data_IF_136924779049
#
_entry.id   IF_136924779049
#
_cell.length_a   1.000
_cell.length_b   1.000
_cell.length_c   1.000
_cell.angle_alpha   90.00
_cell.angle_beta   90.00
_cell.angle_gamma   90.00
#
_symmetry.space_group_name_H-M   'P 1'
#
loop_
_entity.id
_entity.type
_entity.pdbx_description
1 polymer ?
#
# COMPACT_ATOMS: atom_id res chain seq x y z
N UNK A 1 -33.63 59.44 -36.65
CA UNK A 1 -33.94 57.55 -36.06
C UNK A 1 -32.29 56.97 -36.28
N UNK A 2 -31.83 56.41 -35.31
CA UNK A 2 -30.94 55.55 -34.73
C UNK A 2 -31.08 54.71 -35.32
N UNK A 3 -30.81 53.61 -36.12
CA UNK A 3 -30.83 52.19 -36.18
C UNK A 3 -29.51 51.23 -34.71
N UNK A 4 -30.29 50.58 -33.99
CA UNK A 4 -29.00 50.19 -32.80
C UNK A 4 -29.26 48.60 -33.42
N UNK A 5 -28.01 48.73 -33.71
CA UNK A 5 -27.66 46.77 -34.19
C UNK A 5 -27.87 45.83 -33.03
N UNK A 6 -28.51 45.17 -32.29
CA UNK A 6 -28.35 44.44 -31.41
C UNK A 6 -27.42 43.24 -32.11
N UNK A 7 -26.22 43.29 -31.21
CA UNK A 7 -25.55 42.22 -30.78
C UNK A 7 -26.39 41.12 -30.19
N UNK A 8 -26.29 39.98 -31.46
CA UNK A 8 -26.73 38.48 -30.72
C UNK A 8 -25.45 37.95 -30.08
N UNK A 9 -25.38 37.52 -28.89
CA UNK A 9 -24.18 36.61 -28.00
C UNK A 9 -24.54 35.04 -28.37
N UNK A 10 -23.95 34.56 -29.75
CA UNK A 10 -23.87 33.74 -29.05
C UNK A 10 -23.59 32.67 -27.39
N UNK A 11 -24.74 31.79 -27.34
CA UNK A 11 -23.89 31.11 -26.25
C UNK A 11 -23.55 29.56 -26.67
N UNK A 12 -22.40 29.52 -26.78
CA UNK A 12 -21.73 28.55 -27.11
C UNK A 12 -21.91 27.49 -26.02
N UNK A 13 -22.92 26.37 -26.05
CA UNK A 13 -23.37 25.71 -24.85
C UNK A 13 -21.86 24.42 -25.08
N UNK A 14 -20.62 24.21 -24.25
CA UNK A 14 -19.65 22.93 -24.35
C UNK A 14 -20.36 22.22 -23.81
N UNK A 15 -21.51 21.70 -24.27
CA UNK A 15 -21.66 19.93 -23.38
C UNK A 15 -20.17 19.30 -23.77
N UNK A 16 -19.85 19.72 -22.41
CA UNK A 16 -19.00 18.09 -21.84
C UNK A 16 -19.64 17.08 -22.03
N UNK A 17 -19.39 16.12 -22.80
CA UNK A 17 -19.42 14.99 -23.09
C UNK A 17 -18.53 14.11 -21.99
N UNK A 18 -19.21 13.90 -20.69
CA UNK A 18 -19.05 13.03 -19.43
C UNK A 18 -19.12 11.81 -20.67
N UNK A 19 -18.43 11.24 -20.98
CA UNK A 19 -18.15 9.83 -21.60
C UNK A 19 -18.33 9.31 -20.33
N UNK A 20 -19.48 8.29 -20.41
CA UNK A 20 -19.70 7.33 -18.46
C UNK A 20 -17.93 6.43 -18.45
N UNK A 21 -17.40 7.25 -18.47
CA UNK A 21 -16.23 6.12 -16.99
C UNK A 21 -16.70 4.74 -17.04
N UNK A 22 -17.05 3.78 -18.31
CA UNK A 22 -17.17 2.44 -17.23
C UNK A 22 -16.57 1.93 -16.26
N UNK A 23 -17.08 2.62 -15.09
CA UNK A 23 -16.20 2.30 -13.45
C UNK A 23 -15.72 0.94 -13.64
N UNK A 24 -14.94 0.21 -14.11
CA UNK A 24 -13.83 -0.89 -13.79
C UNK A 24 -14.30 -1.56 -12.84
N UNK A 25 -15.04 -2.10 -12.74
CA UNK A 25 -15.69 -3.21 -11.73
C UNK A 25 -14.31 -3.50 -11.08
N UNK A 26 -14.17 -3.29 -9.67
CA UNK A 26 -13.09 -3.17 -9.20
C UNK A 26 -13.36 -5.25 -8.40
N UNK A 27 -12.42 -5.76 -9.25
CA UNK A 27 -12.02 -6.98 -8.59
C UNK A 27 -12.40 -7.44 -7.20
N UNK A 28 -13.33 -8.50 -6.58
CA UNK A 28 -13.71 -8.68 -5.58
C UNK A 28 -11.96 -9.12 -4.92
N UNK A 29 -12.47 -8.65 -3.15
CA UNK A 29 -10.70 -9.07 -2.69
C UNK A 29 -10.44 -10.07 -2.12
N UNK A 30 -9.42 -11.14 -2.32
CA UNK A 30 -9.44 -12.27 -2.88
C UNK A 30 -9.97 -12.94 -1.55
N UNK A 31 -9.50 -12.34 -0.47
CA UNK A 31 -9.40 -12.97 1.42
C UNK A 31 -10.23 -12.07 2.04
N UNK A 32 -11.09 -12.73 3.15
CA UNK A 32 -10.97 -12.00 4.14
C UNK A 32 -9.94 -11.35 5.24
N UNK A 33 -8.75 -11.93 4.93
CA UNK A 33 -7.64 -11.14 5.67
C UNK A 33 -7.40 -9.87 4.51
N UNK A 34 -6.79 -9.94 3.47
CA UNK A 34 -6.97 -9.17 2.61
C UNK A 34 -7.51 -7.80 3.08
N UNK A 35 -9.49 -8.19 3.10
CA UNK A 35 -10.21 -7.32 3.12
C UNK A 35 -10.35 -6.88 4.49
N UNK A 36 -9.42 -7.43 5.70
CA UNK A 36 -9.38 -7.04 6.90
C UNK A 36 -8.43 -6.05 6.61
N UNK A 37 -6.86 -6.07 6.24
CA UNK A 37 -5.46 -5.48 5.73
C UNK A 37 -6.59 -4.48 5.40
N UNK A 38 -7.17 -4.04 4.35
CA UNK A 38 -7.57 -2.97 3.57
C UNK A 38 -8.78 -2.12 3.83
N UNK A 39 -9.70 -2.79 4.77
CA UNK A 39 -10.57 -1.96 5.41
C UNK A 39 -10.44 -1.28 6.25
N UNK A 40 -9.35 -1.72 7.11
CA UNK A 40 -8.55 -0.97 8.51
C UNK A 40 -8.53 0.34 8.21
N UNK A 41 -8.33 1.04 6.97
CA UNK A 41 -7.95 2.41 6.85
C UNK A 41 -8.40 2.74 5.37
N UNK A 42 -8.80 1.47 4.48
CA UNK A 42 -9.17 2.18 3.19
C UNK A 42 -10.57 2.16 3.25
N UNK A 43 -11.43 1.65 4.16
CA UNK A 43 -13.23 1.65 3.57
C UNK A 43 -13.60 2.93 4.57
N UNK A 44 -13.24 3.40 5.05
CA UNK A 44 -13.64 5.35 5.83
C UNK A 44 -13.37 6.51 5.40
N UNK A 45 -12.38 5.81 4.16
CA UNK A 45 -12.50 7.07 3.10
C UNK A 45 -12.90 6.26 1.79
N UNK A 46 -13.37 5.13 1.45
CA UNK A 46 -14.43 4.62 0.89
C UNK A 46 -16.02 4.97 1.04
N UNK A 47 -16.49 4.87 2.78
CA UNK A 47 -17.66 5.26 2.78
C UNK A 47 -17.49 7.23 2.95
N UNK A 48 -16.55 7.64 2.71
CA UNK A 48 -16.15 9.30 2.84
C UNK A 48 -16.60 9.61 4.01
N UNK A 49 -16.14 8.75 5.13
CA UNK A 49 -15.73 9.34 6.65
C UNK A 49 -14.38 10.02 7.04
N UNK A 50 -13.73 9.58 6.52
CA UNK A 50 -12.04 10.12 6.85
C UNK A 50 -12.00 11.11 5.16
N UNK A 51 -11.23 11.79 5.41
CA UNK A 51 -11.09 13.33 4.41
C UNK A 51 -9.21 12.93 4.25
N UNK A 52 -9.22 11.66 3.91
CA UNK A 52 -7.31 11.27 3.79
C UNK A 52 -7.30 10.87 2.22
N UNK A 53 -5.90 10.71 1.70
CA UNK A 53 -5.41 10.15 0.75
C UNK A 53 -6.28 8.54 1.03
N UNK A 54 -5.75 7.25 -0.58
CA UNK A 54 -5.72 6.25 0.28
C UNK A 54 -4.65 5.59 0.32
N UNK A 55 -4.67 4.55 1.67
CA UNK A 55 -3.57 3.64 1.38
C UNK A 55 -3.56 2.49 0.90
N UNK A 56 -4.43 1.57 0.05
CA UNK A 56 -4.05 0.72 -1.08
C UNK A 56 -4.66 0.95 -1.97
N UNK A 57 -5.41 2.09 -2.06
CA UNK A 57 -6.31 2.03 -3.35
C UNK A 57 -8.24 1.78 -2.98
N UNK A 58 -8.83 2.64 -4.21
CA UNK A 58 -10.07 2.09 -3.77
C UNK A 58 -10.46 0.49 -4.13
N UNK A 59 -9.56 -0.06 -4.43
CA UNK A 59 -10.21 -1.70 -4.58
C UNK A 59 -9.04 -2.39 -5.17
N UNK A 60 -8.89 -3.80 -5.32
CA UNK A 60 -7.90 -4.63 -6.60
C UNK A 60 -8.19 -4.32 -7.35
N UNK A 61 -7.24 -4.41 -8.36
CA UNK A 61 -7.85 -4.28 -9.79
C UNK A 61 -7.50 -5.48 -10.62
N UNK A 62 -6.96 -6.54 -9.83
CA UNK A 62 -6.36 -8.12 -10.15
C UNK A 62 -7.76 -9.25 -9.36
N UNK A 63 -7.78 -9.89 -10.05
CA UNK A 63 -8.34 -11.30 -9.19
C UNK A 63 -7.10 -11.69 -8.10
N UNK A 64 -7.30 -12.57 -7.59
CA UNK A 64 -6.56 -13.73 -6.60
C UNK A 64 -5.50 -14.58 -7.70
N UNK A 65 -4.30 -13.90 -7.68
CA UNK A 65 -3.52 -14.81 -8.72
C UNK A 65 -2.19 -15.77 -7.18
N UNK A 66 -1.72 -16.49 -8.65
CA UNK A 66 -0.11 -17.02 -7.78
C UNK A 66 0.92 -16.54 -8.25
N UNK A 67 2.05 -16.52 -7.25
CA UNK A 67 3.16 -16.46 -7.35
C UNK A 67 4.40 -16.75 -6.94
N UNK A 68 5.60 -17.72 -7.97
CA UNK A 68 6.38 -18.15 -7.47
C UNK A 68 7.26 -17.97 -6.30
N UNK A 69 7.15 -18.64 -4.89
CA UNK A 69 8.22 -18.06 -3.85
C UNK A 69 8.21 -19.64 -3.13
N UNK A 70 9.74 -19.72 -3.38
CA UNK A 70 10.41 -20.92 -2.68
C UNK A 70 9.87 -21.43 -1.62
N UNK A 71 9.54 -21.37 -0.60
CA UNK A 71 9.50 -21.34 1.08
C UNK A 71 7.57 -21.19 0.78
N UNK A 72 7.03 -20.58 0.26
CA UNK A 72 5.72 -20.54 0.48
C UNK A 72 5.39 -22.47 0.05
N UNK A 73 4.19 -22.56 0.89
CA UNK A 73 3.18 -24.10 0.26
C UNK A 73 2.83 -24.30 -0.99
N UNK A 74 3.50 -25.39 -1.97
CA UNK A 74 3.08 -25.65 -2.71
C UNK A 74 4.54 -24.56 -3.80
N UNK A 75 5.43 -24.26 -3.38
CA UNK A 75 6.08 -22.86 -4.10
C UNK A 75 5.26 -21.41 -4.76
N UNK A 76 4.17 -21.49 -4.02
CA UNK A 76 3.55 -20.73 -4.85
C UNK A 76 2.81 -19.83 -3.58
N UNK A 77 3.08 -18.13 -3.49
CA UNK A 77 2.50 -17.12 -2.68
C UNK A 77 0.75 -16.96 -3.56
N UNK A 78 -0.18 -16.55 -2.40
CA UNK A 78 -0.93 -16.28 -3.32
C UNK A 78 -0.68 -14.62 -3.19
N UNK A 79 -1.41 -13.79 -4.44
CA UNK A 79 -0.92 -12.60 -4.44
C UNK A 79 -2.16 -11.59 -5.06
N UNK A 80 -2.42 -10.30 -4.40
CA UNK A 80 -3.34 -9.51 -5.25
C UNK A 80 -3.00 -8.19 -5.18
N UNK A 81 -3.35 -7.63 -6.79
CA UNK A 81 -2.73 -6.10 -6.75
C UNK A 81 -3.83 -4.82 -6.59
N UNK A 82 -3.57 -3.86 -5.60
CA UNK A 82 -4.31 -3.07 -5.52
C UNK A 82 -3.53 -1.49 -5.89
N UNK A 83 -4.11 -0.10 -6.30
CA UNK A 83 -3.35 0.53 -7.05
C UNK A 83 -2.23 1.35 -5.92
N UNK A 84 -1.39 0.87 -4.97
CA UNK A 84 -0.39 1.21 -3.97
C UNK A 84 0.36 0.14 -3.51
N UNK A 85 0.10 -1.26 -3.26
CA UNK A 85 0.36 -1.87 -3.60
C UNK A 85 0.34 -3.26 -4.15
N UNK A 86 0.97 -4.83 -3.83
CA UNK A 86 0.65 -5.88 -3.85
C UNK A 86 0.47 -6.91 -2.31
N UNK A 87 -0.50 -6.47 -1.76
CA UNK A 87 -0.78 -8.03 -0.44
C UNK A 87 -0.79 -9.01 -1.30
N UNK A 88 -0.21 -9.83 -0.11
CA UNK A 88 0.76 -11.06 -0.16
C UNK A 88 0.19 -11.95 1.14
N UNK A 89 0.01 -13.16 0.65
CA UNK A 89 -0.14 -14.32 1.52
C UNK A 89 0.64 -15.69 1.67
N UNK A 90 1.91 -15.47 2.43
CA UNK A 90 3.41 -16.41 1.69
C UNK A 90 3.08 -17.58 2.61
N UNK A 91 2.66 -17.74 3.83
CA UNK A 91 2.66 -19.01 4.60
C UNK A 91 0.82 -18.89 5.14
N UNK A 92 0.00 -19.46 4.71
CA UNK A 92 -1.42 -19.80 5.23
C UNK A 92 -1.47 -20.38 6.34
N UNK A 93 -0.28 -20.94 7.05
CA UNK A 93 -0.53 -21.31 8.28
C UNK A 93 0.21 -21.12 9.62
N UNK A 94 0.99 -19.20 9.17
CA UNK A 94 1.19 -18.76 9.94
C UNK A 94 0.08 -17.53 10.74
N UNK A 95 0.22 -17.16 12.11
CA UNK A 95 -0.77 -16.84 12.68
C UNK A 95 -1.58 -15.64 12.15
N UNK A 96 -2.86 -15.49 11.83
CA UNK A 96 -3.46 -14.66 11.40
C UNK A 96 -3.53 -13.32 12.27
N UNK A 97 -3.59 -13.45 13.27
CA UNK A 97 -3.31 -12.20 14.34
C UNK A 97 -2.18 -11.38 14.34
N UNK A 98 -1.46 -11.97 13.64
CA UNK A 98 0.06 -11.22 13.35
C UNK A 98 -0.53 -9.85 12.03
N UNK A 99 -0.12 -8.78 12.60
CA UNK A 99 -0.32 -7.46 11.27
C UNK A 99 0.72 -8.44 9.89
N UNK A 100 1.28 -9.10 10.55
CA UNK A 100 2.68 -9.49 8.79
C UNK A 100 2.26 -11.22 8.38
N UNK A 101 0.95 -11.08 8.76
CA UNK A 101 0.08 -12.46 8.39
C UNK A 101 -0.24 -12.15 6.59
N UNK A 102 -0.89 -10.71 6.59
CA UNK A 102 -0.66 -10.15 4.97
C UNK A 102 0.45 -9.14 5.27
N UNK A 103 1.16 -9.90 4.28
CA UNK A 103 3.18 -8.80 3.68
C UNK A 103 2.01 -8.18 2.82
N UNK A 104 3.29 -7.07 2.38
CA UNK A 104 2.57 -5.92 1.18
C UNK A 104 4.27 -6.35 0.36
N UNK A 105 4.61 -6.80 -0.87
CA UNK A 105 5.64 -6.70 -1.42
C UNK A 105 6.79 -5.74 -1.87
N UNK A 106 8.15 -6.17 -2.24
CA UNK A 106 9.12 -5.32 -1.98
C UNK A 106 8.94 -4.34 -3.14
N UNK A 107 7.94 -4.23 -3.78
CA UNK A 107 7.60 -3.51 -4.90
C UNK A 107 8.44 -2.30 -5.25
N UNK A 108 8.53 -1.41 -4.37
CA UNK A 108 9.73 -0.60 -5.21
C UNK A 108 11.37 -1.17 -4.83
N UNK A 109 11.25 -1.93 -4.25
CA UNK A 109 12.83 -2.33 -4.02
C UNK A 109 13.28 -3.05 -5.35
N UNK A 110 12.31 -4.06 -5.74
CA UNK A 110 12.72 -4.79 -6.99
C UNK A 110 12.80 -3.88 -7.91
N UNK A 111 11.93 -2.82 -8.26
CA UNK A 111 11.80 -1.66 -9.49
C UNK A 111 12.74 -0.96 -9.35
N UNK A 112 13.55 -0.71 -8.53
CA UNK A 112 14.98 0.22 -8.38
C UNK A 112 16.25 -0.74 -8.60
N UNK A 113 15.83 -1.85 -8.06
CA UNK A 113 16.98 -3.07 -7.85
C UNK A 113 17.22 -4.28 -9.14
N UNK A 114 15.63 -3.70 -9.85
CA UNK A 114 15.74 -4.62 -11.06
C UNK A 114 15.69 -6.13 -10.68
N UNK A 115 15.63 -6.88 -9.12
CA UNK A 115 15.96 -8.19 -8.32
C UNK A 115 14.40 -8.29 -7.99
N UNK A 116 13.96 -9.34 -9.04
CA UNK A 116 12.32 -10.10 -8.95
C UNK A 116 12.68 -10.92 -8.11
N UNK A 117 11.90 -10.52 -6.88
CA UNK A 117 11.70 -12.22 -5.70
C UNK A 117 11.04 -13.09 -5.76
N UNK A 118 11.52 -14.24 -5.50
CA UNK A 118 11.04 -15.51 -6.25
C UNK A 118 11.37 -16.66 -4.76
N UNK A 119 11.36 -16.28 -3.89
CA UNK A 119 11.62 -16.67 -2.11
C UNK A 119 12.68 -15.62 -1.31
N UNK A 120 12.88 -16.07 -0.04
CA UNK A 120 13.36 -15.11 0.75
C UNK A 120 14.70 -14.84 0.69
N UNK A 121 15.44 -15.23 0.06
CA UNK A 121 16.86 -15.32 -0.73
C UNK A 121 16.95 -15.14 -1.61
N UNK A 122 16.09 -15.63 -2.88
CA UNK A 122 16.10 -15.80 -4.29
C UNK A 122 15.57 -14.97 -5.18
N UNK A 123 16.36 -14.30 -6.01
CA UNK A 123 16.17 -13.26 -6.75
C UNK A 123 16.51 -13.49 -8.39
N UNK A 124 15.60 -13.38 -9.10
CA UNK A 124 15.80 -13.13 -10.89
C UNK A 124 16.08 -11.61 -10.87
N UNK A 125 17.54 -11.65 -11.80
CA UNK A 125 18.02 -10.33 -11.81
C UNK A 125 17.43 -9.95 -13.61
N UNK A 126 16.91 -8.20 -13.27
CA UNK A 126 17.07 -7.40 -14.79
C UNK A 126 17.60 -6.59 -14.14
N UNK A 127 17.32 -5.58 -15.41
CA UNK A 127 17.66 -3.65 -15.40
C UNK A 127 16.49 -3.26 -14.07
N UNK A 128 17.22 -2.57 -13.76
CA UNK A 128 16.29 -1.22 -12.98
C UNK A 128 15.03 -0.27 -13.91
N UNK A 129 13.67 -0.36 -13.28
CA UNK A 129 12.90 0.15 -13.99
C UNK A 129 12.59 1.11 -14.71
N UNK A 130 12.29 1.70 -15.79
CA UNK A 130 12.57 2.42 -16.15
C UNK A 130 10.97 3.69 -16.23
N UNK A 131 10.52 3.26 -15.33
CA UNK A 131 9.15 3.51 -14.88
C UNK A 131 8.59 4.69 -14.33
N UNK A 132 8.09 5.54 -14.64
CA UNK A 132 7.73 6.96 -13.66
C UNK A 132 7.04 6.60 -12.04
N UNK A 133 7.78 7.06 -11.31
CA UNK A 133 7.90 6.83 -9.94
C UNK A 133 6.83 7.81 -9.13
N UNK A 134 6.22 9.17 -10.07
CA UNK A 134 5.33 9.86 -9.30
C UNK A 134 4.69 10.84 -10.73
N UNK A 135 3.85 11.36 -10.56
CA UNK A 135 3.43 11.85 -11.86
C UNK A 135 2.43 11.68 -12.81
N UNK A 136 2.41 12.52 -13.98
CA UNK A 136 1.90 12.03 -15.53
C UNK A 136 3.08 11.14 -15.56
N UNK A 137 2.09 9.49 -16.45
CA UNK A 137 2.88 8.78 -16.81
C UNK A 137 3.41 9.05 -18.27
N UNK A 138 2.99 9.99 -18.59
CA UNK A 138 3.98 10.01 -20.16
C UNK A 138 4.23 11.56 -19.67
N UNK A 139 4.69 11.77 -18.61
CA UNK A 139 6.31 13.02 -18.29
C UNK A 139 7.32 12.47 -18.77
N UNK A 140 8.18 12.88 -19.66
CA UNK A 140 9.41 12.88 -19.96
C UNK A 140 10.33 13.20 -19.21
N UNK A 141 10.84 14.17 -18.03
CA UNK A 141 11.36 14.34 -17.26
C UNK A 141 10.67 13.99 -15.74
N UNK A 142 10.05 12.89 -15.68
CA UNK A 142 9.51 12.34 -14.33
C UNK A 142 10.63 11.62 -13.96
N UNK A 143 10.70 11.45 -12.48
CA UNK A 143 11.88 10.08 -11.65
C UNK A 143 11.07 8.68 -12.69
N UNK A 144 12.40 8.16 -12.30
CA UNK A 144 12.05 6.67 -12.45
C UNK A 144 12.52 5.78 -11.57
N UNK A 145 12.27 4.65 -11.43
CA UNK A 145 12.60 3.18 -10.26
C UNK A 145 14.68 3.74 -10.32
N UNK A 146 14.60 3.64 -12.05
CA UNK A 146 15.64 3.09 -12.00
C UNK A 146 17.22 5.07 -11.68
N UNK A 147 16.27 6.04 -11.99
CA UNK A 147 16.81 7.09 -11.28
C UNK A 147 17.44 7.27 -9.38
N UNK A 148 17.25 5.84 -8.91
CA UNK A 148 17.29 5.76 -7.71
C UNK A 148 18.16 4.79 -7.47
N UNK A 149 18.46 4.03 -8.78
CA UNK A 149 19.57 2.68 -8.57
C UNK A 149 20.80 3.01 -8.01
N UNK A 150 21.44 3.90 -7.85
CA UNK A 150 22.72 4.48 -7.90
C UNK A 150 22.96 4.79 -6.30
N UNK A 151 21.69 5.35 -5.80
CA UNK A 151 21.36 6.08 -4.57
C UNK A 151 21.36 5.00 -2.86
N UNK A 152 21.32 3.85 -3.40
CA UNK A 152 21.08 2.94 -2.49
C UNK A 152 21.90 2.95 -1.26
N UNK A 153 23.26 3.65 -1.39
CA UNK A 153 24.24 3.55 -0.37
C UNK A 153 24.74 4.98 -0.59
N UNK A 154 24.04 6.11 -0.80
CA UNK A 154 23.78 7.75 -0.32
C UNK A 154 23.59 8.10 0.91
N UNK A 155 25.09 8.64 1.79
CA UNK A 155 25.24 8.86 2.91
C UNK A 155 23.98 9.60 3.83
N UNK A 156 23.24 9.43 4.44
CA UNK A 156 21.95 9.71 5.33
C UNK A 156 22.16 11.10 5.32
N UNK A 157 21.40 12.01 5.37
CA UNK A 157 21.69 13.17 6.24
C UNK A 157 20.99 13.44 8.00
N UNK A 158 21.93 14.40 8.84
CA UNK A 158 21.91 14.21 9.83
C UNK A 158 20.52 14.60 10.39
N UNK A 159 19.95 13.92 11.10
CA UNK A 159 18.62 14.11 11.85
C UNK A 159 18.65 15.87 12.11
N UNK A 160 17.62 16.51 12.17
CA UNK A 160 17.31 17.88 12.04
C UNK A 160 17.80 18.96 10.75
N UNK A 161 18.52 18.57 9.60
CA UNK A 161 18.89 18.52 8.51
C UNK A 161 17.65 19.34 8.10
N UNK A 162 17.90 20.22 7.27
CA UNK A 162 16.99 20.60 5.73
C UNK A 162 17.20 19.83 4.52
N UNK A 163 15.72 18.79 4.17
CA UNK A 163 16.31 18.39 3.01
C UNK A 163 16.05 19.84 1.43
N UNK A 164 17.61 20.15 1.45
CA UNK A 164 17.16 21.13 -0.26
C UNK A 164 17.63 20.87 -1.03
N UNK A 165 17.84 19.09 -1.33
CA UNK A 165 18.50 18.36 -2.24
C UNK A 165 17.49 17.35 -3.57
N UNK A 166 17.94 18.31 -4.55
CA UNK A 166 16.83 17.55 -5.96
C UNK A 166 17.80 16.42 -6.94
N UNK A 167 16.55 15.85 -7.03
CA UNK A 167 17.09 14.85 -7.97
C UNK A 167 16.75 15.07 -9.63
N UNK A 168 17.27 14.69 -10.70
CA UNK A 168 16.90 14.39 -11.81
C UNK A 168 16.25 13.15 -12.82
N UNK A 169 16.05 12.63 -13.75
CA UNK A 169 15.75 11.76 -13.79
C UNK A 169 17.01 11.00 -14.46
N UNK A 170 18.40 11.79 -14.28
CA UNK A 170 19.28 10.64 -14.74
C UNK A 170 20.06 10.15 -13.56
N UNK A 171 19.51 10.64 -11.95
CA UNK A 171 20.17 10.59 -10.96
C UNK A 171 20.61 11.23 -10.94
N UNK A 172 21.43 12.13 -11.15
CA UNK A 172 22.05 13.43 -10.77
C UNK A 172 21.20 14.29 -9.62
N UNK A 173 22.11 14.36 -8.33
CA UNK A 173 21.49 14.71 -7.22
C UNK A 173 22.51 16.51 -7.06
N UNK A 174 21.55 17.66 -6.85
CA UNK A 174 22.06 18.79 -7.13
C UNK A 174 21.72 19.09 -6.09
N UNK A 175 21.68 20.35 -5.33
CA UNK A 175 20.80 21.44 -4.20
C UNK A 175 20.48 22.62 -4.81
N UNK A 176 19.19 23.00 -3.99
CA UNK A 176 18.81 24.27 -4.36
C UNK A 176 18.11 24.31 -2.88
N UNK A 177 18.43 25.73 -2.36
CA UNK A 177 18.86 26.07 -0.97
C UNK A 177 17.40 26.86 -0.94
N UNK A 178 16.97 27.59 -1.69
CA UNK A 178 15.09 27.80 -2.42
C UNK A 178 14.77 26.98 -1.63
N UNK A 179 14.63 26.04 -1.59
CA UNK A 179 13.65 24.37 -1.24
C UNK A 179 13.73 24.82 0.69
N UNK A 180 14.61 24.77 1.01
CA UNK A 180 14.22 25.19 2.10
C UNK A 180 13.08 25.98 3.21
N UNK A 181 12.49 26.77 1.91
CA UNK A 181 11.03 27.86 2.18
C UNK A 181 9.95 26.30 2.73
N UNK A 182 10.31 25.10 2.43
CA UNK A 182 9.24 24.14 2.44
C UNK A 182 9.62 23.49 4.22
N UNK A 183 10.86 23.52 4.58
CA UNK A 183 10.93 23.80 5.85
C UNK A 183 10.55 21.43 6.19
N UNK A 184 11.03 21.25 5.33
CA UNK A 184 11.38 19.49 5.34
C UNK A 184 12.84 19.26 5.98
N UNK A 185 13.09 18.21 6.92
CA UNK A 185 13.62 17.84 7.29
C UNK A 185 14.15 16.46 7.81
N UNK A 186 15.24 16.04 7.76
CA UNK A 186 15.74 14.56 8.44
C UNK A 186 15.11 14.45 9.64
N UNK A 187 14.47 13.40 10.18
CA UNK A 187 13.88 13.31 10.96
C UNK A 187 14.07 12.39 11.68
N UNK A 188 13.95 10.91 11.14
CA UNK A 188 14.56 9.70 11.72
C UNK A 188 14.89 8.85 10.71
N UNK A 189 16.79 8.36 11.73
CA UNK A 189 17.68 7.79 11.18
C UNK A 189 17.11 5.84 11.38
N UNK A 190 17.09 5.48 10.33
CA UNK A 190 17.00 4.11 10.38
C UNK A 190 18.39 3.28 10.84
N UNK A 191 18.63 2.63 11.26
CA UNK A 191 19.99 1.96 11.06
C UNK A 191 19.80 0.65 9.84
N UNK A 192 18.68 -0.38 10.11
CA UNK A 192 18.94 -0.96 9.23
C UNK A 192 19.41 -0.84 8.28
N UNK A 193 19.11 0.45 7.39
CA UNK A 193 19.69 0.82 5.81
C UNK A 193 20.21 1.92 5.76
N UNK A 194 20.50 2.70 6.94
CA UNK A 194 21.16 3.93 7.40
C UNK A 194 20.90 4.56 6.51
N UNK A 195 19.43 4.80 6.38
CA UNK A 195 18.66 6.15 6.03
C UNK A 195 17.84 6.60 6.35
N UNK A 196 17.58 8.07 6.20
CA UNK A 196 17.11 9.57 6.96
C UNK A 196 15.22 9.28 6.24
N UNK A 197 14.44 9.27 7.20
CA UNK A 197 13.16 9.07 6.49
C UNK A 197 13.17 10.81 7.01
N UNK A 198 12.50 11.73 5.58
CA UNK A 198 12.36 13.22 5.58
C UNK A 198 11.23 13.53 6.78
N UNK A 199 10.57 14.20 7.30
CA UNK A 199 9.63 14.77 8.44
C UNK A 199 8.75 14.51 8.12
N UNK A 200 8.11 15.15 6.98
CA UNK A 200 6.91 14.86 6.30
C UNK A 200 6.03 13.64 6.50
N UNK A 201 7.02 12.48 5.82
CA UNK A 201 7.17 11.35 5.52
C UNK A 201 6.78 10.83 6.70
N UNK A 202 7.81 10.91 8.27
CA UNK A 202 8.21 10.32 9.47
C UNK A 202 6.72 10.40 10.32
N UNK A 203 6.23 11.61 10.08
CA UNK A 203 4.56 12.65 10.14
C UNK A 203 3.67 11.33 10.32
N UNK A 204 3.21 11.39 8.86
CA UNK A 204 2.50 10.66 8.23
C UNK A 204 2.67 8.92 8.62
N UNK A 205 3.66 8.33 8.57
CA UNK A 205 3.96 6.88 9.12
C UNK A 205 3.72 6.76 10.50
N UNK A 206 3.40 7.99 11.57
CA UNK A 206 3.24 7.88 12.70
C UNK A 206 1.42 8.39 12.81
N UNK A 207 0.93 8.61 12.11
CA UNK A 207 -0.09 9.32 12.10
C UNK A 207 -1.54 8.81 12.33
N UNK A 208 -2.39 9.43 13.65
CA UNK A 208 -3.78 8.61 13.84
C UNK A 208 -4.98 8.65 12.51
N UNK A 209 -5.86 8.39 12.43
CA UNK A 209 -7.07 8.93 11.70
C UNK A 209 -7.79 8.04 12.12
N UNK A 210 -9.09 8.42 11.76
CA UNK A 210 -10.07 7.02 11.38
C UNK A 210 -9.93 6.01 10.80
N UNK A 211 -10.11 4.89 11.47
CA UNK A 211 -9.34 3.63 11.18
C UNK A 211 -10.95 2.14 11.39
N UNK A 212 -10.95 1.21 11.00
CA UNK A 212 -11.90 0.46 11.09
C UNK A 212 -10.75 -1.01 12.08
N UNK A 213 -11.87 -1.27 13.43
CA UNK A 213 -10.94 -2.00 14.23
C UNK A 213 -12.42 -2.63 14.97
N UNK A 214 -12.04 -3.85 15.09
CA UNK A 214 -13.38 -5.23 15.66
C UNK A 214 -14.63 -4.75 15.20
N UNK A 215 -14.45 -4.14 14.01
CA UNK A 215 -15.49 -4.25 12.72
C UNK A 215 -16.33 -2.76 13.64
N UNK A 216 -15.54 -2.03 14.05
CA UNK A 216 -15.90 -1.00 14.90
C UNK A 216 -15.18 0.71 14.25
N UNK A 217 -15.40 1.71 14.12
CA UNK A 217 -14.96 3.28 13.81
C UNK A 217 -14.23 3.32 14.78
N UNK A 218 -13.14 3.61 15.32
CA UNK A 218 -12.01 4.08 16.34
C UNK A 218 -10.85 4.99 15.72
N UNK A 219 -10.59 6.11 16.19
CA UNK A 219 -9.61 6.85 15.81
C UNK A 219 -8.12 6.33 16.76
N UNK A 220 -7.63 5.55 15.63
CA UNK A 220 -6.39 5.02 16.33
C UNK A 220 -4.86 5.33 15.22
N UNK A 221 -3.66 4.96 15.55
CA UNK A 221 -2.63 5.06 14.47
C UNK A 221 -3.36 4.29 13.01
N UNK A 222 -2.84 4.77 12.03
CA UNK A 222 -3.30 4.08 10.80
C UNK A 222 -2.79 3.33 10.18
N UNK A 223 -1.05 2.99 11.27
CA UNK A 223 -0.06 1.91 10.74
C UNK A 223 0.40 1.55 12.40
N UNK A 224 -0.48 0.50 12.21
CA UNK A 224 0.05 -0.15 13.88
C UNK A 224 1.74 -0.75 14.02
N UNK A 225 2.49 -0.78 12.78
CA UNK A 225 3.81 -0.20 12.55
C UNK A 225 4.31 0.41 11.55
N UNK A 226 5.13 1.65 11.84
CA UNK A 226 5.62 2.41 11.31
C UNK A 226 5.65 2.32 10.00
N UNK A 227 6.59 1.30 9.44
CA UNK A 227 7.21 0.71 8.26
C UNK A 227 5.92 -0.55 7.54
N UNK A 228 5.04 -0.98 8.46
CA UNK A 228 4.25 -2.18 8.11
C UNK A 228 3.87 -1.74 6.18
N UNK A 229 3.38 -0.63 5.94
CA UNK A 229 3.01 0.01 4.38
C UNK A 229 4.46 -0.29 3.88
N UNK A 230 5.31 0.97 4.44
CA UNK A 230 6.04 0.93 3.37
C UNK A 230 8.03 0.27 2.89
N UNK A 231 7.72 -0.14 4.24
CA UNK A 231 9.20 -0.68 4.66
C UNK A 231 10.00 0.10 4.64
N UNK A 232 11.20 0.21 5.17
CA UNK A 232 12.62 0.68 5.36
C UNK A 232 13.15 1.53 4.18
N UNK A 233 13.40 2.83 4.76
CA UNK A 233 14.06 3.85 3.77
C UNK A 233 15.39 3.25 2.83
N UNK A 234 15.05 3.46 1.29
CA UNK A 234 15.88 3.04 0.62
C UNK A 234 17.08 3.79 0.02
N UNK A 235 16.37 5.59 -0.26
CA UNK A 235 17.06 6.25 -0.51
C UNK A 235 16.96 7.45 0.73
N UNK A 236 17.89 8.41 0.57
CA UNK A 236 16.99 9.69 1.06
C UNK A 236 16.29 10.37 0.74
N UNK A 237 15.10 11.35 0.94
CA UNK A 237 14.61 11.89 0.32
C UNK A 237 15.03 13.47 -0.79
N UNK A 238 14.46 13.17 -2.27
CA UNK A 238 14.70 13.81 -2.93
C UNK A 238 13.78 15.21 -3.44
N UNK A 239 14.07 16.20 -3.84
CA UNK A 239 12.95 17.18 -4.22
C UNK A 239 13.15 17.18 -5.87
N UNK A 240 12.34 16.77 -6.69
CA UNK A 240 12.14 17.18 -8.20
C UNK A 240 10.94 17.73 -8.58
N UNK A 241 11.23 18.42 -9.54
CA UNK A 241 10.17 19.21 -10.48
C UNK A 241 9.06 18.59 -11.91
N UNK A 242 7.66 17.67 -10.82
CA UNK A 242 7.54 16.95 -12.27
C UNK A 242 5.72 17.74 -12.21
N UNK A 243 5.20 16.71 -13.28
CA UNK A 243 4.22 17.41 -13.74
C UNK A 243 2.82 16.62 -12.72
N UNK A 244 2.25 16.95 -12.48
CA UNK A 244 0.74 16.49 -11.69
C UNK A 244 -0.47 17.07 -12.67
N UNK A 245 -1.01 16.30 -12.75
CA UNK A 245 -2.05 16.74 -13.63
C UNK A 245 -2.38 17.88 -14.02
N UNK A 246 -0.95 17.84 -15.22
CA UNK A 246 -0.87 18.76 -16.24
C UNK A 246 0.11 20.07 -15.70
N UNK A 247 0.11 20.43 -14.32
CA UNK A 247 0.82 21.30 -14.14
C UNK A 247 2.21 20.84 -13.39
N UNK A 248 3.10 21.23 -13.23
CA UNK A 248 4.53 21.74 -12.98
C UNK A 248 4.85 21.66 -11.45
N UNK A 249 5.14 21.02 -10.52
CA UNK A 249 5.39 21.38 -9.08
C UNK A 249 6.43 20.60 -8.23
N UNK A 250 6.50 21.28 -7.46
CA UNK A 250 7.49 21.15 -6.83
C UNK A 250 7.13 19.46 -5.70
N UNK A 251 7.69 18.39 -5.80
CA UNK A 251 7.38 17.10 -5.13
C UNK A 251 8.69 16.45 -4.28
N UNK A 252 8.44 16.48 -2.98
CA UNK A 252 9.01 15.73 -2.55
C UNK A 252 8.97 13.98 -2.63
N UNK A 253 10.22 13.21 -2.91
CA UNK A 253 10.18 11.60 -3.22
C UNK A 253 11.29 11.12 -2.38
N UNK A 254 10.47 10.08 -1.59
CA UNK A 254 11.17 9.12 -1.40
C UNK A 254 10.81 7.61 -1.35
N UNK A 255 12.27 6.59 -1.66
CA UNK A 255 11.55 5.60 -1.74
C UNK A 255 12.12 4.70 -0.92
N UNK A 256 11.15 3.97 -0.36
CA UNK A 256 10.83 2.51 0.65
C UNK A 256 11.20 1.22 -0.05
N UNK A 257 11.29 -0.11 1.01
CA UNK A 257 11.50 -1.22 0.27
C UNK A 257 9.96 -1.53 -0.05
N UNK A 258 9.01 -1.12 -0.03
CA UNK A 258 7.82 -1.08 -0.63
C UNK A 258 6.72 -0.37 -1.42
N UNK A 259 7.25 0.61 -1.23
CA UNK A 259 6.60 1.94 -1.72
C UNK A 259 7.55 2.95 -1.82
N UNK A 260 7.12 3.99 -3.00
CA UNK A 260 7.12 5.51 -2.57
C UNK A 260 6.46 6.22 -2.63
N UNK A 261 6.92 7.06 -1.18
CA UNK A 261 6.36 8.19 -0.73
C UNK A 261 6.54 9.74 -1.82
N UNK A 262 5.65 10.69 -1.64
CA UNK A 262 5.60 11.87 -2.29
C UNK A 262 4.67 12.83 -1.60
N UNK A 263 5.21 13.99 -1.12
CA UNK A 263 4.92 14.96 -0.54
C UNK A 263 4.75 16.06 -1.65
N UNK A 264 3.87 16.73 -1.73
CA UNK A 264 3.50 18.19 -2.42
C UNK A 264 2.79 19.08 -1.39
N UNK A 265 3.88 20.28 -1.43
CA UNK A 265 3.21 21.36 -0.44
C UNK A 265 1.98 21.77 -0.69
N UNK A 266 1.56 22.27 -1.84
CA UNK A 266 0.75 22.60 -2.51
C UNK A 266 -0.53 21.89 -2.69
N UNK A 267 -1.04 20.89 -2.33
CA UNK A 267 -2.25 19.82 -1.99
C UNK A 267 -2.90 19.90 -0.88
N UNK A 268 -3.95 19.92 -0.88
CA UNK A 268 -4.47 20.22 0.70
C UNK A 268 -4.09 19.11 1.60
N UNK A 269 -4.33 19.73 3.25
CA UNK A 269 -3.54 19.16 4.11
C UNK A 269 -3.87 17.34 4.16
N UNK A 270 -4.71 16.49 3.78
CA UNK A 270 -4.83 15.58 3.76
C UNK A 270 -4.47 14.50 2.12
N UNK A 271 -3.96 15.00 1.21
CA UNK A 271 -3.14 14.93 0.00
C UNK A 271 -1.99 15.32 -0.01
N UNK A 272 -1.24 15.64 1.08
CA UNK A 272 0.21 16.55 0.94
C UNK A 272 1.08 15.18 1.22
N UNK A 273 0.91 14.37 1.58
CA UNK A 273 1.85 13.05 1.69
C UNK A 273 0.59 11.82 1.14
N UNK A 274 1.61 11.64 -0.26
CA UNK A 274 0.73 10.14 -0.73
C UNK A 274 1.85 9.18 -1.55
N UNK A 275 1.08 7.91 -1.63
CA UNK A 275 1.62 6.84 -1.96
C UNK A 275 1.79 6.62 -2.87
N UNK A 276 2.74 6.60 -4.56
CA UNK A 276 2.37 6.28 -5.61
C UNK A 276 2.01 5.25 -6.18
N UNK A 277 1.68 5.18 -7.43
CA UNK A 277 0.56 3.83 -7.97
C UNK A 277 1.68 2.68 -8.32
N UNK A 278 2.80 2.11 -7.20
CA UNK A 278 3.69 1.01 -7.04
C UNK A 278 3.29 0.15 -7.73
N UNK A 279 1.52 -0.55 -6.73
CA UNK A 279 1.33 -1.90 -7.82
C UNK A 279 0.75 -1.85 -8.83
N UNK A 280 0.47 -1.04 -9.48
CA UNK A 280 0.09 -0.87 -10.86
C UNK A 280 1.68 -0.88 -11.93
N UNK A 281 2.80 0.38 -10.75
CA UNK A 281 3.82 -0.13 -11.53
C UNK A 281 4.46 -1.26 -11.95
N UNK A 282 4.55 -1.90 -10.58
CA UNK A 282 5.14 -3.11 -10.53
C UNK A 282 3.91 -4.21 -11.06
N UNK A 283 2.90 -4.13 -11.25
CA UNK A 283 2.09 -5.00 -12.58
C UNK A 283 2.74 -4.45 -13.47
N UNK A 284 2.72 -4.14 -14.12
CA UNK A 284 3.37 -3.28 -15.31
C UNK A 284 4.37 -4.29 -16.23
N UNK A 285 5.68 -3.56 -15.26
CA UNK A 285 6.52 -4.19 -15.02
C UNK A 285 7.08 -6.00 -14.75
N UNK A 286 5.88 -6.46 -14.48
CA UNK A 286 6.66 -7.69 -13.85
C UNK A 286 5.72 -8.68 -14.93
N UNK A 287 4.29 -8.14 -15.38
CA UNK A 287 3.85 -9.47 -16.42
C UNK A 287 4.08 -8.51 -17.43
N UNK A 288 3.63 -7.28 -17.91
CA UNK A 288 4.15 -6.59 -19.84
C UNK A 288 5.46 -6.74 -20.25
N UNK A 289 6.60 -5.88 -18.93
CA UNK A 289 7.71 -5.68 -19.61
C UNK A 289 8.40 -7.38 -19.43
N UNK A 290 8.44 -8.04 -18.77
CA UNK A 290 9.19 -9.15 -18.00
C UNK A 290 8.72 -10.32 -18.64
N UNK A 291 6.88 -10.19 -19.17
CA UNK A 291 6.65 -11.01 -19.75
C UNK A 291 6.49 -12.13 -18.49
N UNK A 292 6.50 -11.99 -17.33
CA UNK A 292 6.21 -13.47 -16.77
C UNK A 292 4.73 -13.33 -16.74
N UNK A 293 4.53 -14.81 -16.03
CA UNK A 293 2.88 -15.19 -16.08
C UNK A 293 2.39 -15.71 -14.79
N UNK A 294 1.22 -15.17 -14.35
CA UNK A 294 0.61 -15.33 -13.13
C UNK A 294 0.78 -16.91 -13.14
N UNK A 295 1.43 -17.59 -12.09
CA UNK A 295 0.97 -18.95 -11.54
C UNK A 295 -0.01 -19.11 -11.34
N UNK A 296 -0.48 -20.51 -11.70
CA UNK A 296 -1.86 -21.16 -10.48
C UNK A 296 -2.12 -21.27 -8.99
N UNK A 297 -3.20 -20.96 -8.78
CA UNK A 297 -3.02 -21.00 -7.47
C UNK A 297 -3.23 -22.56 -7.07
N UNK A 298 -2.31 -23.02 -5.80
CA UNK A 298 -2.43 -24.40 -5.41
C UNK A 298 -3.93 -24.95 -5.42
N UNK A 299 -4.09 -26.15 -5.59
CA UNK A 299 -5.18 -27.03 -5.36
C UNK A 299 -5.31 -27.07 -4.16
N UNK A 300 -6.79 -26.59 -3.21
CA UNK A 300 -6.93 -26.46 -2.36
C UNK A 300 -6.44 -25.72 -2.02
N UNK A 301 -5.64 -24.41 -2.33
CA UNK A 301 -5.61 -23.30 -1.05
C UNK A 301 -7.08 -22.36 -1.18
N UNK A 302 -7.38 -22.45 0.91
CA UNK A 302 -8.28 -21.69 1.07
C UNK A 302 -7.58 -20.82 1.77
N UNK A 303 -7.27 -19.62 1.81
CA UNK A 303 -7.05 -18.90 2.91
C UNK A 303 -7.75 -19.04 4.05
N UNK A 304 -8.29 -19.38 4.96
CA UNK A 304 -8.81 -19.41 6.22
C UNK A 304 -10.02 -18.39 5.83
N UNK A 305 -11.15 -18.98 6.31
CA UNK A 305 -12.54 -18.09 5.77
C UNK A 305 -12.70 -17.21 7.00
N UNK A 306 -12.23 -16.19 7.44
CA UNK A 306 -12.94 -15.29 8.57
C UNK A 306 -13.76 -14.55 7.52
N UNK A 307 -14.56 -13.96 7.57
CA UNK A 307 -15.45 -12.96 7.05
C UNK A 307 -15.11 -11.55 8.13
N UNK A 308 -14.19 -10.74 7.76
CA UNK A 308 -13.68 -9.87 8.48
C UNK A 308 -13.90 -9.53 9.86
N UNK A 309 -14.19 -10.42 10.71
CA UNK A 309 -13.93 -10.29 12.06
C UNK A 309 -12.61 -10.50 13.09
N UNK A 310 -12.13 -9.61 14.01
CA UNK A 310 -10.93 -9.84 15.10
C UNK A 310 -11.14 -10.87 15.77
N UNK A 311 -9.95 -11.50 15.56
CA UNK A 311 -10.09 -12.90 16.08
C UNK A 311 -10.50 -12.80 17.79
N UNK A 312 -11.94 -13.12 18.39
CA UNK A 312 -11.64 -13.47 19.60
C UNK A 312 -10.81 -13.56 20.72
N UNK A 313 -10.53 -12.51 21.82
CA UNK A 313 -9.76 -12.87 22.60
C UNK A 313 -9.88 -13.81 23.50
N UNK A 314 -11.39 -14.34 23.72
CA UNK A 314 -11.89 -15.58 24.11
C UNK A 314 -11.29 -16.89 23.78
N UNK A 315 -10.85 -16.98 22.33
CA UNK A 315 -9.88 -18.41 21.73
C UNK A 315 -8.22 -17.68 21.51
N UNK A 316 -6.90 -17.68 22.58
CA UNK A 316 -6.12 -17.33 22.41
C UNK A 316 -5.22 -18.28 21.73
N UNK A 317 -5.55 -19.28 20.89
CA UNK A 317 -4.81 -20.48 20.34
C UNK A 317 -5.47 -20.73 19.37
N UNK A 318 -6.90 -20.10 18.93
CA UNK A 318 -7.49 -20.15 17.49
C UNK A 318 -7.83 -19.04 17.11
N UNK A 319 -7.69 -18.13 15.52
CA UNK A 319 -8.21 -17.20 15.46
C UNK A 319 -10.01 -17.21 14.71
N UNK A 320 -10.63 -16.92 15.94
CA UNK A 320 -11.96 -17.23 15.43
C UNK A 320 -12.50 -16.39 15.81
N UNK A 321 -13.45 -15.25 14.60
CA UNK A 321 -14.02 -14.52 15.20
C UNK A 321 -15.30 -14.15 16.54
N UNK A 322 -15.61 -13.10 17.19
CA UNK A 322 -16.82 -12.92 17.58
C UNK A 322 -18.01 -13.05 17.27
N UNK A 323 -19.08 -13.52 17.42
CA UNK A 323 -21.03 -13.65 16.75
C UNK A 323 -20.90 -12.34 16.62
N UNK A 324 -21.68 -12.04 15.53
CA UNK A 324 -21.71 -12.56 14.45
C UNK A 324 -20.98 -12.83 13.05
N UNK A 325 -20.36 -14.09 12.56
CA UNK A 325 -21.36 -15.22 12.62
C UNK A 325 -21.45 -16.28 13.39
N UNK A 326 -22.35 -16.97 13.95
CA UNK A 326 -22.78 -17.88 14.87
C UNK A 326 -21.87 -19.22 13.88
N UNK A 327 -20.73 -19.44 14.87
CA UNK A 327 -19.75 -20.61 14.10
C UNK A 327 -19.35 -21.90 15.21
N UNK A 328 -19.96 -23.08 14.43
CA UNK A 328 -19.73 -24.14 15.06
C UNK A 328 -18.05 -25.06 14.58
N UNK A 329 -17.87 -26.08 15.39
CA UNK A 329 -16.82 -26.83 15.21
C UNK A 329 -16.43 -27.35 13.52
N UNK A 330 -17.84 -27.69 13.10
CA UNK A 330 -17.63 -28.04 11.26
C UNK A 330 -17.33 -26.97 10.71
N UNK A 331 -17.31 -25.31 11.04
CA UNK A 331 -16.82 -24.33 10.24
C UNK A 331 -15.94 -23.52 10.38
N UNK A 332 -14.61 -24.24 11.35
CA UNK A 332 -13.71 -23.94 11.74
C UNK A 332 -12.46 -24.62 11.54
N UNK A 333 -11.62 -24.44 10.90
CA UNK A 333 -10.11 -25.74 10.76
C UNK A 333 -9.64 -25.97 12.02
N UNK A 334 -9.70 -25.11 13.46
CA UNK A 334 -8.92 -25.76 14.66
C UNK A 334 -9.88 -26.57 15.47
N UNK A 335 -9.07 -27.95 16.35
CA UNK A 335 -9.20 -28.66 17.47
C UNK A 335 -8.49 -28.39 18.56
N UNK A 336 -9.25 -28.31 19.57
CA UNK A 336 -8.90 -28.85 20.89
C UNK A 336 -7.86 -27.59 21.19
N UNK A 337 -8.39 -26.19 21.14
CA UNK A 337 -7.91 -25.04 20.94
C UNK A 337 -8.44 -24.94 22.36
N UNK A 338 -7.70 -23.53 22.97
CA UNK A 338 -7.96 -23.13 24.47
C UNK A 338 -9.23 -21.81 24.42
N UNK A 339 -10.12 -22.24 25.27
CA UNK A 339 -11.59 -21.21 25.49
C UNK A 339 -11.16 -20.72 26.50
N UNK A 340 -11.72 -19.53 26.45
CA UNK A 340 -11.44 -18.35 27.53
C UNK A 340 -12.70 -18.16 28.21
N UNK A 341 -13.23 -17.60 28.87
CA UNK A 341 -14.57 -16.95 29.66
C UNK A 341 -14.44 -15.33 29.64
N UNK A 342 -15.81 -15.03 28.71
CA UNK A 342 -16.85 -15.59 28.19
C UNK A 342 -16.62 -16.50 27.21
N UNK A 343 -16.80 -17.46 27.05
CA UNK A 343 -17.15 -18.04 25.72
C UNK A 343 -17.80 -18.13 24.70
N UNK A 344 -18.22 -16.84 23.38
CA UNK A 344 -19.25 -16.32 23.04
C UNK A 344 -19.61 -17.01 21.78
N UNK A 345 -19.12 -18.28 20.97
CA UNK A 345 -19.25 -18.76 20.10
C UNK A 345 -19.95 -20.12 20.61
N UNK A 346 -19.45 -20.82 21.90
CA UNK A 346 -19.96 -21.76 22.81
C UNK A 346 -19.19 -22.78 22.33
N UNK A 347 -17.53 -23.05 21.75
CA UNK A 347 -17.39 -23.99 21.68
C UNK A 347 -16.72 -25.49 22.88
N UNK A 348 -16.76 -24.28 24.02
CA UNK A 348 -16.47 -25.67 25.20
C UNK A 348 -18.02 -25.62 25.85
N UNK A 349 -18.48 -26.69 25.41
CA UNK A 349 -19.70 -26.56 26.17
C UNK A 349 -19.77 -27.50 27.41
N UNK A 350 -18.67 -27.98 27.83
CA UNK A 350 -18.50 -28.61 29.06
C UNK A 350 -17.35 -27.89 30.22
N UNK A 351 -17.30 -26.95 29.66
CA UNK A 351 -16.39 -26.30 30.45
C UNK A 351 -14.64 -25.90 30.72
N UNK A 352 -14.14 -27.14 29.85
CA UNK A 352 -13.32 -27.83 30.49
C UNK A 352 -11.79 -26.80 30.13
N UNK A 353 -12.01 -25.72 29.16
CA UNK A 353 -11.25 -24.57 28.62
C UNK A 353 -10.85 -25.24 27.43
N UNK A 354 -11.21 -26.27 26.93
CA UNK A 354 -11.03 -26.38 25.18
C UNK A 354 -12.14 -26.79 24.23
N UNK A 355 -12.09 -26.67 23.53
CA UNK A 355 -13.06 -25.84 22.35
C UNK A 355 -12.56 -26.96 21.23
N UNK A 356 -13.58 -27.63 20.91
CA UNK A 356 -13.61 -28.55 19.73
C UNK A 356 -13.25 -30.03 19.74
N UNK A 357 -13.32 -30.73 20.68
CA UNK A 357 -12.82 -31.61 21.03
C UNK A 357 -13.26 -32.89 20.22
N UNK A 358 -13.93 -32.90 19.19
CA UNK A 358 -14.64 -33.92 19.06
C UNK A 358 -14.19 -34.34 17.28
#
# INVERSE_FOLDING_TARGET
MRLARRLVAAVVSVALLVSPATLAQTAPIATGAFAGTWARTDQPVLEGTAHRTWMWGPGPFTGAMGEPYREAPGGIRLVQYFDKTRMELTDPAADPRSPWYVTNGLLAKELVTGQLQLGQDTFESHSPAAVNVAGDADNPDGLTYASFSTLLGAAPLPVGELITHTLDRAGVVAENPELAAYGVTAAYLVPETNHAVASVFWEFMNSTGLVYENGQRVEERLFQNPFYATGFPLTEAYWTRIRVGGVQRWVLVQVFERRVLTYTPDNPEGWRVEAGNVGRHYYAWRYELLSKEPAPLPAGYQPPPDPAWHCDPAYPDACIPSPPPDLRCVDVPYRGFRVLPPDPQGFDRDQDGLGCEG
#
